data_IF_520406659516
#
_entry.id   IF_520406659516
#
_cell.length_a   1.000
_cell.length_b   1.000
_cell.length_c   1.000
_cell.angle_alpha   90.00
_cell.angle_beta   90.00
_cell.angle_gamma   90.00
#
_symmetry.space_group_name_H-M   'P 1'
#
loop_
_entity.id
_entity.type
_entity.pdbx_description
1 polymer ?
#
# COMPACT_ATOMS: atom_id res chain seq x y z
N UNK A 1 4.83 1.34 -23.68
CA UNK A 1 5.10 2.80 -22.58
C UNK A 1 5.98 1.81 -21.31
N UNK A 2 7.02 2.03 -20.76
CA UNK A 2 8.20 1.55 -20.14
C UNK A 2 7.41 1.50 -18.85
N UNK A 3 7.15 0.51 -18.10
CA UNK A 3 7.08 0.30 -17.38
C UNK A 3 8.05 0.66 -16.22
N UNK A 4 7.72 1.80 -15.43
CA UNK A 4 9.30 1.93 -14.87
C UNK A 4 8.57 1.38 -13.15
N UNK A 5 9.61 0.68 -12.39
CA UNK A 5 9.28 0.50 -11.52
C UNK A 5 9.40 1.75 -10.20
N UNK A 6 10.09 2.55 -10.46
CA UNK A 6 9.70 3.63 -9.31
C UNK A 6 8.95 4.28 -9.58
N UNK A 7 7.80 4.44 -10.32
CA UNK A 7 6.52 4.74 -10.61
C UNK A 7 5.52 4.26 -9.46
N UNK A 8 6.05 2.33 -9.30
CA UNK A 8 5.24 2.03 -8.51
C UNK A 8 5.33 1.89 -6.93
N UNK A 9 6.97 2.30 -7.09
CA UNK A 9 7.56 2.53 -5.47
C UNK A 9 6.99 3.57 -5.08
N UNK A 10 7.48 5.05 -5.80
CA UNK A 10 6.68 6.05 -5.39
C UNK A 10 5.12 6.06 -4.95
N UNK A 11 4.27 5.57 -5.39
CA UNK A 11 2.67 5.43 -5.19
C UNK A 11 2.71 4.97 -3.84
N UNK A 12 3.16 3.41 -3.89
CA UNK A 12 3.31 2.34 -2.75
C UNK A 12 4.33 3.08 -1.53
N UNK A 13 5.25 4.34 -1.65
CA UNK A 13 5.66 4.53 -0.84
C UNK A 13 4.69 5.98 -0.10
N UNK A 14 4.15 6.80 -0.40
CA UNK A 14 2.63 7.67 -0.91
C UNK A 14 1.78 7.18 -0.09
N UNK A 15 1.33 5.72 -0.05
CA UNK A 15 0.24 4.88 0.60
C UNK A 15 0.73 4.77 1.50
N UNK A 16 2.27 3.79 2.17
CA UNK A 16 2.55 4.06 3.13
C UNK A 16 2.83 5.38 4.60
N UNK A 17 2.97 6.13 3.76
CA UNK A 17 3.40 7.55 4.93
C UNK A 17 1.84 7.82 4.85
N UNK A 18 0.83 8.08 4.62
CA UNK A 18 -0.46 7.73 4.83
C UNK A 18 -1.03 7.35 6.07
N UNK A 19 -0.54 5.92 5.91
CA UNK A 19 -1.29 4.61 6.75
C UNK A 19 -0.09 4.46 8.20
N UNK A 20 1.33 5.25 7.89
CA UNK A 20 2.30 4.89 9.15
C UNK A 20 2.09 6.51 9.64
N UNK A 21 1.36 6.05 11.14
CA UNK A 21 0.56 7.00 11.30
C UNK A 21 1.40 7.55 12.61
N UNK A 22 2.50 7.00 13.20
CA UNK A 22 3.84 6.67 14.31
C UNK A 22 4.70 7.20 13.39
N UNK A 23 5.10 7.59 12.23
CA UNK A 23 6.00 7.56 11.24
C UNK A 23 7.39 6.52 11.57
N UNK A 24 7.38 5.36 12.47
CA UNK A 24 8.33 4.11 12.65
C UNK A 24 8.57 3.46 11.36
N UNK A 25 8.36 3.67 9.96
CA UNK A 25 9.02 3.35 8.80
C UNK A 25 8.18 1.54 8.65
N UNK A 26 7.41 1.56 9.48
CA UNK A 26 6.79 -0.15 9.51
C UNK A 26 5.45 -0.50 9.81
N UNK A 27 5.26 -1.01 9.22
CA UNK A 27 3.36 -1.38 9.26
C UNK A 27 3.11 -2.34 9.87
N UNK A 28 2.65 -2.46 11.44
CA UNK A 28 2.11 -3.16 12.24
C UNK A 28 1.07 -3.59 11.78
N UNK A 29 0.17 -5.11 12.34
CA UNK A 29 -0.71 -5.51 12.31
C UNK A 29 -1.73 -4.24 13.33
N UNK A 30 -1.34 -3.83 14.83
CA UNK A 30 -2.34 -2.55 14.97
C UNK A 30 -2.08 -1.51 14.36
N UNK A 31 -1.32 -1.33 13.24
CA UNK A 31 -1.65 -0.30 12.47
C UNK A 31 -2.33 0.05 11.53
N UNK A 32 -2.25 -1.24 10.83
CA UNK A 32 -3.52 -1.43 10.02
C UNK A 32 -4.95 -1.57 10.29
N UNK A 33 -5.02 -2.07 11.58
CA UNK A 33 -6.07 -1.47 12.34
C UNK A 33 -6.63 -0.52 12.14
N UNK A 34 -6.13 0.30 13.11
CA UNK A 34 -6.32 1.93 13.22
C UNK A 34 -6.38 2.68 11.81
N UNK A 35 -5.30 2.33 11.23
CA UNK A 35 -5.67 2.67 9.48
C UNK A 35 -7.08 2.72 8.96
N UNK A 36 -8.00 1.17 9.20
CA UNK A 36 -8.97 0.77 8.51
C UNK A 36 -10.19 1.77 9.28
N UNK A 37 -9.55 1.66 10.55
CA UNK A 37 -10.93 2.58 11.05
C UNK A 37 -10.46 4.27 10.75
N UNK A 38 -9.43 5.08 10.92
CA UNK A 38 -9.36 5.96 10.46
C UNK A 38 -9.70 6.47 8.92
N UNK A 39 -9.79 5.44 8.18
CA UNK A 39 -10.07 5.51 6.53
C UNK A 39 -11.37 5.04 6.73
N UNK A 40 -12.32 5.17 7.05
CA UNK A 40 -13.84 4.51 7.10
C UNK A 40 -13.70 3.32 5.87
N UNK A 41 -12.98 2.87 5.50
CA UNK A 41 -13.01 2.01 5.00
C UNK A 41 -12.14 1.95 3.30
N UNK A 42 -11.95 2.90 3.34
CA UNK A 42 -10.71 3.21 1.78
C UNK A 42 -9.31 2.35 2.45
N UNK A 43 -9.12 1.79 3.69
CA UNK A 43 -8.26 0.73 3.67
C UNK A 43 -8.79 -1.02 4.08
N UNK A 44 -8.36 -1.77 2.79
CA UNK A 44 -9.27 -2.97 3.43
C UNK A 44 -8.77 -4.09 4.36
N UNK A 45 -9.12 -4.27 5.09
CA UNK A 45 -9.06 -5.02 6.36
C UNK A 45 -7.91 -6.32 6.24
N UNK A 46 -6.76 -5.92 6.82
CA UNK A 46 -5.76 -6.32 5.99
C UNK A 46 -5.82 -7.98 7.30
N UNK A 47 -6.11 -9.03 7.23
CA UNK A 47 -6.25 -9.98 8.12
C UNK A 47 -4.87 -10.81 8.40
N UNK A 48 -4.59 -11.46 9.06
CA UNK A 48 -3.19 -12.23 9.57
C UNK A 48 -2.77 -12.88 8.34
N UNK A 49 -3.72 -13.63 7.41
CA UNK A 49 -3.43 -13.92 6.55
C UNK A 49 -2.59 -13.43 5.45
N UNK A 50 -3.24 -12.06 5.01
CA UNK A 50 -2.52 -11.11 4.18
C UNK A 50 -1.60 -10.17 4.10
N UNK A 51 -1.23 -9.76 6.10
CA UNK A 51 -0.24 -9.45 6.21
C UNK A 51 1.23 -10.10 6.30
N UNK A 52 0.87 -11.49 6.95
CA UNK A 52 1.82 -12.43 6.40
C UNK A 52 2.39 -13.14 5.09
N UNK A 53 1.32 -12.70 3.97
CA UNK A 53 1.31 -13.08 2.29
C UNK A 53 2.85 -11.92 2.00
N UNK A 54 2.41 -10.13 2.48
CA UNK A 54 3.11 -9.40 2.65
C UNK A 54 4.60 -9.40 3.27
N UNK A 55 4.64 -9.57 4.92
CA UNK A 55 6.26 -10.16 5.46
C UNK A 55 6.35 -10.72 4.40
N UNK A 56 7.35 -10.65 3.96
CA UNK A 56 8.40 -12.22 3.05
C UNK A 56 9.29 -12.07 3.93
N UNK A 57 9.91 -11.21 4.98
CA UNK A 57 11.07 -11.55 6.11
C UNK A 57 10.68 -12.26 7.15
N UNK A 58 9.74 -12.09 7.23
CA UNK A 58 8.66 -12.65 9.01
C UNK A 58 9.39 -12.09 10.13
N UNK A 59 9.66 -10.89 9.43
CA UNK A 59 9.94 -10.51 10.55
C UNK A 59 9.11 -9.40 11.56
N UNK A 60 7.47 -9.51 11.17
CA UNK A 60 6.64 -9.14 12.09
C UNK A 60 6.19 -7.52 11.64
N UNK A 61 6.97 -7.40 10.71
CA UNK A 61 6.53 -6.09 10.08
C UNK A 61 6.35 -5.67 8.29
N UNK A 62 5.86 -4.56 7.71
CA UNK A 62 5.57 -4.79 6.23
C UNK A 62 6.41 -3.53 6.22
N UNK A 63 7.70 -3.50 5.80
CA UNK A 63 8.59 -2.21 5.27
C UNK A 63 8.10 -2.00 4.12
N UNK A 64 8.17 -0.46 4.17
CA UNK A 64 8.28 -0.26 2.23
C UNK A 64 8.46 -0.30 1.01
N UNK A 65 9.49 -1.14 1.04
CA UNK A 65 10.01 -1.48 0.29
C UNK A 65 9.96 -3.37 0.04
N UNK A 66 9.32 -3.57 0.90
CA UNK A 66 8.76 -4.69 0.78
C UNK A 66 7.28 -4.86 0.15
N UNK A 67 6.44 -3.94 0.74
CA UNK A 67 5.12 -3.25 0.10
C UNK A 67 5.71 -3.25 -1.53
N UNK A 68 6.66 -2.50 -1.70
CA UNK A 68 7.06 -1.86 -3.33
C UNK A 68 6.77 -2.97 -3.78
N UNK A 69 7.99 -4.09 -3.32
CA UNK A 69 8.63 -4.77 -4.01
C UNK A 69 7.12 -6.26 -4.15
N UNK A 70 6.79 -6.14 -3.02
CA UNK A 70 5.60 -6.89 -3.85
C UNK A 70 4.10 -6.64 -4.40
N UNK A 71 4.05 -5.23 -4.85
CA UNK A 71 2.80 -4.71 -5.22
C UNK A 71 3.51 -4.46 -7.16
N UNK A 72 5.29 -4.58 -7.45
CA UNK A 72 5.67 -4.14 -8.31
C UNK A 72 5.75 -5.43 -9.20
N UNK A 73 6.05 -6.71 -7.94
CA UNK A 73 6.29 -8.13 -8.62
C UNK A 73 4.63 -8.05 -8.70
N UNK A 74 3.74 -8.34 -8.41
CA UNK A 74 2.16 -8.50 -8.50
C UNK A 74 1.72 -7.97 -9.69
N UNK A 75 2.06 -6.50 -9.94
CA UNK A 75 1.83 -5.79 -11.26
C UNK A 75 2.97 -6.30 -12.32
N UNK A 76 4.07 -6.88 -12.43
CA UNK A 76 4.90 -7.57 -13.01
C UNK A 76 4.23 -8.66 -13.99
N UNK A 77 3.70 -9.67 -13.16
CA UNK A 77 2.89 -10.59 -13.23
C UNK A 77 1.60 -10.39 -14.07
N UNK A 78 0.87 -9.82 -14.04
CA UNK A 78 -0.21 -8.93 -14.81
C UNK A 78 0.37 -9.00 -16.55
N UNK A 79 -0.43 -9.44 -17.08
CA UNK A 79 -0.37 -8.68 -18.96
C UNK A 79 -0.58 -7.46 -19.34
N UNK A 80 0.71 -7.27 -19.76
CA UNK A 80 0.94 -5.64 -19.82
C UNK A 80 0.16 -4.56 -20.05
N UNK A 81 -0.94 -4.96 -20.85
CA UNK A 81 -2.35 -4.12 -20.94
C UNK A 81 -3.27 -3.80 -19.89
N UNK A 82 -2.60 -4.87 -18.64
CA UNK A 82 -3.57 -4.33 -17.33
C UNK A 82 -2.57 -3.63 -16.25
N UNK A 83 -1.29 -3.73 -17.10
CA UNK A 83 -0.41 -3.14 -16.03
C UNK A 83 -0.77 -1.72 -16.00
N UNK A 84 -1.27 -0.80 -16.80
CA UNK A 84 -1.53 0.77 -16.58
C UNK A 84 -2.58 1.14 -15.89
N UNK A 85 -3.56 -0.32 -15.79
CA UNK A 85 -5.03 -0.68 -15.09
C UNK A 85 -4.60 -0.25 -13.71
N UNK A 86 -3.74 -1.09 -13.52
CA UNK A 86 -3.38 -1.49 -12.05
C UNK A 86 -2.67 -0.60 -11.41
N UNK A 87 -1.67 0.14 -12.03
CA UNK A 87 -1.04 2.09 -11.89
C UNK A 87 -2.14 2.68 -11.58
N UNK A 88 -3.40 3.07 -11.96
CA UNK A 88 -3.85 3.50 -12.29
C UNK A 88 -4.70 4.03 -11.02
N UNK A 89 -5.43 2.33 -10.92
CA UNK A 89 -6.09 2.17 -9.45
C UNK A 89 -5.23 2.47 -8.18
N UNK A 90 -3.91 2.00 -8.20
CA UNK A 90 -3.50 2.14 -7.30
C UNK A 90 -3.34 3.87 -6.75
N UNK A 91 -2.74 4.35 -7.59
CA UNK A 91 -3.00 6.17 -7.86
C UNK A 91 -4.20 6.68 -7.34
N UNK A 92 -5.25 6.50 -8.04
CA UNK A 92 -6.62 6.53 -7.13
C UNK A 92 -7.50 6.03 -5.48
N UNK A 93 -6.81 5.31 -5.50
CA UNK A 93 -6.51 4.40 -3.85
C UNK A 93 -5.53 5.40 -3.16
N UNK A 94 -4.63 5.99 -3.66
CA UNK A 94 -3.93 7.06 -3.17
C UNK A 94 -4.74 8.47 -2.78
N UNK A 95 -5.19 8.51 -4.12
CA UNK A 95 -5.97 10.03 -4.16
C UNK A 95 -7.43 10.06 -3.28
N UNK A 96 -7.85 8.56 -3.18
CA UNK A 96 -8.82 9.10 -1.84
C UNK A 96 -8.56 8.24 -0.16
N UNK A 97 -7.65 7.86 -0.40
CA UNK A 97 -6.89 7.97 1.04
C UNK A 97 -6.57 8.99 1.22
N UNK A 98 -6.09 9.79 1.24
CA UNK A 98 -5.04 11.20 0.98
C UNK A 98 -6.34 12.15 1.16
N UNK A 99 -7.35 12.72 0.38
CA UNK A 99 -8.85 12.87 0.79
C UNK A 99 -9.98 12.45 2.02
N UNK A 100 -9.61 11.28 2.36
CA UNK A 100 -10.57 10.84 3.26
C UNK A 100 -9.76 11.07 4.94
N UNK A 101 -8.47 11.02 4.43
CA UNK A 101 -7.47 12.03 5.55
C UNK A 101 -7.65 13.22 6.04
N UNK A 102 -7.42 14.11 4.63
CA UNK A 102 -7.58 15.51 4.98
C UNK A 102 -9.24 15.65 5.03
N UNK A 103 -10.10 15.10 4.95
CA UNK A 103 -11.85 15.49 5.56
C UNK A 103 -11.79 15.24 7.21
N UNK A 104 -10.96 14.15 7.43
CA UNK A 104 -11.40 14.12 9.29
C UNK A 104 -10.14 15.12 10.29
N UNK A 105 -10.06 16.38 9.02
CA UNK A 105 -9.35 17.58 10.33
C UNK A 105 -9.99 18.61 9.84
#
# INVERSE_FOLDING_TARGET
GTFVPESVSGLCNSLFQLVDANHDGHWTMGELSQASERTKGGFPKVTDEAFRAMDTDHNGTIEPAEYALSVTQAIQRLPEANREAALAQLKTALTWMKEALQSSL
#
